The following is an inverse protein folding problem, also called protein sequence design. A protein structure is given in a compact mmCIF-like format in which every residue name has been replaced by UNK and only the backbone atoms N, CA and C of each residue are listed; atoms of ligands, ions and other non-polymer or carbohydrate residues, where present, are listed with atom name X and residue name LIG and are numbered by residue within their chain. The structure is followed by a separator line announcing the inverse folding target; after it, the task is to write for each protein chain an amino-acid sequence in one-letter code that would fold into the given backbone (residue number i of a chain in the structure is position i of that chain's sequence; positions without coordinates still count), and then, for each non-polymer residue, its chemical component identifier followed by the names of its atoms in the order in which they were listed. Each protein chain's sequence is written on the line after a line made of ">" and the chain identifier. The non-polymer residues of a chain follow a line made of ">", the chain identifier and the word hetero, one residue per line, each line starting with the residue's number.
data_IF_515027262253
#
_entry.id   IF_515027262253
#
_cell.length_a   1.000
_cell.length_b   1.000
_cell.length_c   1.000
_cell.angle_alpha   90.00
_cell.angle_beta   90.00
_cell.angle_gamma   90.00
#
_symmetry.space_group_name_H-M   'P 1'
#
loop_
_entity.id
_entity.type
_entity.pdbx_description
1 polymer ?
#
# COMPACT_ATOMS: atom_id res chain seq x y z
N UNK A 1 -5.71 -12.14 11.48
CA UNK A 1 -5.35 -13.28 10.36
C UNK A 1 -4.16 -12.18 10.00
N UNK A 2 -2.77 -12.94 10.14
CA UNK A 2 -1.95 -12.27 10.08
C UNK A 2 -0.60 -13.64 9.52
N UNK A 3 -0.81 -13.52 8.03
CA UNK A 3 -0.20 -14.53 7.25
C UNK A 3 0.24 -14.21 5.89
N UNK A 4 1.57 -13.67 5.74
CA UNK A 4 2.00 -13.16 4.88
C UNK A 4 1.54 -12.10 3.55
N UNK A 5 1.13 -11.07 4.73
CA UNK A 5 0.64 -9.54 4.42
C UNK A 5 1.98 -9.21 3.87
N UNK A 6 1.90 -7.92 3.49
CA UNK A 6 2.45 -7.19 2.81
C UNK A 6 2.87 -6.09 3.57
N UNK A 7 4.14 -5.83 4.24
CA UNK A 7 3.95 -4.85 5.20
C UNK A 7 4.70 -3.57 4.67
N UNK A 8 3.55 -2.16 4.43
CA UNK A 8 4.04 -1.12 3.56
C UNK A 8 3.71 0.00 4.93
N UNK A 9 4.26 1.00 4.37
CA UNK A 9 4.87 2.31 5.34
C UNK A 9 3.16 3.03 4.79
N UNK A 10 3.50 3.75 5.89
CA UNK A 10 1.49 5.12 5.55
C UNK A 10 1.75 5.87 3.87
N UNK A 11 2.41 5.56 3.03
CA UNK A 11 2.50 5.96 1.85
C UNK A 11 1.77 4.54 0.91
N UNK A 12 2.34 3.55 1.25
CA UNK A 12 1.65 2.51 0.92
C UNK A 12 2.85 1.67 0.30
N UNK A 13 4.24 2.06 0.56
CA UNK A 13 5.30 1.60 0.05
C UNK A 13 6.06 0.10 0.19
N UNK A 14 6.61 -0.89 0.16
CA UNK A 14 6.70 -1.97 0.59
C UNK A 14 8.73 -1.82 0.40
N UNK A 15 9.28 -3.15 1.01
CA UNK A 15 10.32 -2.69 1.32
C UNK A 15 11.38 -2.78 -0.42
N UNK A 16 10.55 -3.15 -1.36
CA UNK A 16 11.47 -3.03 -2.54
C UNK A 16 10.93 -1.54 -3.27
N UNK A 17 12.15 -0.91 -3.73
CA UNK A 17 11.77 0.51 -4.31
C UNK A 17 11.28 0.04 -5.35
N UNK A 18 10.06 1.30 -5.54
CA UNK A 18 9.01 1.70 -6.67
C UNK A 18 8.00 0.30 -6.65
N UNK A 19 7.77 -0.34 -5.73
CA UNK A 19 6.60 -1.60 -5.08
C UNK A 19 6.19 -1.24 -4.10
N UNK A 20 4.71 -0.83 -4.06
CA UNK A 20 3.95 -0.29 -3.58
C UNK A 20 2.24 -1.63 -3.46
N UNK A 21 1.77 -1.71 -1.94
CA UNK A 21 0.74 -2.71 -2.11
C UNK A 21 -0.53 -1.60 -1.09
N UNK A 22 -1.53 -2.10 -1.01
CA UNK A 22 -2.53 -1.42 -1.04
C UNK A 22 -3.91 -2.88 -0.33
N UNK A 23 -5.00 -1.98 0.32
CA UNK A 23 -5.75 -3.52 0.89
C UNK A 23 -5.21 -4.55 1.61
N UNK A 24 -6.59 -5.53 1.22
CA UNK A 24 -6.45 -6.42 2.71
C UNK A 24 -5.14 -7.10 2.30
N UNK A 25 -4.21 -7.64 1.32
CA UNK A 25 -2.70 -8.04 0.93
C UNK A 25 -1.86 -7.35 1.72
N UNK A 26 -1.91 -5.95 2.17
CA UNK A 26 -1.33 -5.61 3.54
C UNK A 26 -1.53 -5.90 4.78
N UNK A 27 -0.69 -5.25 5.44
CA UNK A 27 -0.70 -5.06 7.01
C UNK A 27 -1.53 -4.27 7.69
N UNK A 28 -2.62 -4.11 7.08
CA UNK A 28 -3.77 -2.93 7.46
C UNK A 28 -4.84 -3.88 8.48
N UNK A 29 -4.87 -3.23 9.67
CA UNK A 29 -5.89 -4.05 10.83
C UNK A 29 -7.36 -4.42 10.38
N UNK A 30 -8.12 -3.28 9.35
CA UNK A 30 -9.02 -3.68 8.71
C UNK A 30 -9.28 -3.96 7.39
N UNK A 31 -10.64 -4.60 7.35
CA UNK A 31 -10.67 -5.65 5.95
C UNK A 31 -11.47 -5.30 5.27
N UNK A 32 -12.07 -4.37 4.59
CA UNK A 32 -13.48 -3.36 4.25
C UNK A 32 -13.06 -2.98 2.62
N UNK A 33 -14.07 -2.83 2.47
CA UNK A 33 -14.11 -2.19 0.25
C UNK A 33 -13.63 -0.35 0.88
N UNK A 34 -14.19 0.37 1.64
CA UNK A 34 -13.84 1.52 1.63
C UNK A 34 -12.53 1.61 1.96
N UNK A 35 -11.59 0.89 3.04
CA UNK A 35 -10.70 1.09 3.82
C UNK A 35 -9.32 0.57 2.47
N UNK A 36 -9.78 -0.46 1.58
CA UNK A 36 -9.17 -0.90 0.97
C UNK A 36 -8.77 0.41 -0.75
N UNK A 37 -10.23 0.67 -0.69
CA UNK A 37 -10.38 1.87 -1.60
C UNK A 37 -8.96 3.06 -0.92
N UNK A 38 -9.24 3.49 0.11
CA UNK A 38 -8.51 4.66 0.97
C UNK A 38 -7.12 4.10 0.61
N UNK A 39 -6.40 3.14 0.89
CA UNK A 39 -5.55 2.61 1.10
C UNK A 39 -4.70 2.84 -0.19
N UNK A 40 -5.42 2.22 -1.54
CA UNK A 40 -5.46 1.86 -3.28
C UNK A 40 -4.58 4.04 -3.60
N UNK A 41 -5.93 4.75 -3.06
CA UNK A 41 -5.61 5.92 -3.60
C UNK A 41 -3.99 6.35 -2.74
N UNK A 42 -3.78 6.52 -1.72
CA UNK A 42 -2.57 6.73 -1.22
C UNK A 42 -1.11 6.05 -1.98
N UNK A 43 -1.46 4.30 -2.33
CA UNK A 43 -0.20 3.87 -2.73
C UNK A 43 -0.14 4.33 -4.10
N UNK A 44 -1.31 4.36 -5.00
CA UNK A 44 -1.13 5.54 -5.90
C UNK A 44 -0.76 6.41 -6.64
N UNK A 45 -0.80 7.30 -5.22
CA UNK A 45 -0.03 8.35 -5.43
C UNK A 45 1.28 8.42 -5.21
N UNK A 46 1.99 7.43 -4.06
CA UNK A 46 2.86 6.99 -3.74
C UNK A 46 3.92 6.86 -4.79
N UNK A 47 3.08 5.76 -5.73
CA UNK A 47 3.66 5.33 -7.21
C UNK A 47 4.43 6.47 -8.17
N UNK A 48 2.88 7.34 -7.98
CA UNK A 48 3.25 8.23 -9.00
C UNK A 48 4.12 8.99 -8.74
N UNK A 49 4.77 9.72 -7.42
CA UNK A 49 5.71 10.54 -6.88
C UNK A 49 7.06 9.51 -7.07
N UNK A 50 7.33 8.46 -6.60
CA UNK A 50 8.32 7.56 -7.05
C UNK A 50 9.03 7.72 -8.51
N UNK A 51 7.73 7.84 -9.42
CA UNK A 51 7.75 7.74 -11.06
C UNK A 51 8.24 9.45 -11.50
N UNK A 52 7.73 9.93 -10.29
CA UNK A 52 8.03 11.70 -10.89
C UNK A 52 9.53 11.90 -10.45
N UNK A 53 10.15 11.28 -9.74
CA UNK A 53 11.39 11.69 -9.50
C UNK A 53 12.43 10.88 -9.61
N UNK A 54 12.31 9.71 -10.56
CA UNK A 54 13.53 8.81 -11.48
C UNK A 54 13.07 8.63 -12.90
#
# INVERSE_FOLDING_TARGET
>A
MRMGEIVVDSHGAANIPGVFAAGDCTNSSYKQIIISMGTAATAALGAFDYIMRH
#
